data_IF_765901939950
#
_entry.id   IF_765901939950
#
_cell.length_a   1.000
_cell.length_b   1.000
_cell.length_c   1.000
_cell.angle_alpha   90.00
_cell.angle_beta   90.00
_cell.angle_gamma   90.00
#
_symmetry.space_group_name_H-M   'P 1'
#
loop_
_entity.id
_entity.type
_entity.pdbx_description
1 polymer ?
#
# COMPACT_ATOMS: atom_id res chain seq x y z
N UNK A 1 -46.73 10.50 68.15
CA UNK A 1 -46.57 11.34 66.86
C UNK A 1 -44.98 11.46 67.54
N UNK A 2 -43.91 11.96 66.46
CA UNK A 2 -43.45 10.80 65.08
C UNK A 2 -41.82 10.55 65.36
N UNK A 3 -41.21 9.15 64.37
CA UNK A 3 -39.83 8.86 64.28
C UNK A 3 -39.04 9.98 63.69
N UNK A 4 -37.81 10.18 63.08
CA UNK A 4 -37.13 9.50 63.02
C UNK A 4 -35.54 9.83 63.94
N UNK A 5 -34.18 8.90 63.70
CA UNK A 5 -34.02 7.77 62.54
C UNK A 5 -32.79 7.30 63.45
N UNK A 6 -32.16 6.15 62.53
CA UNK A 6 -30.62 5.22 63.16
C UNK A 6 -30.22 5.29 61.43
N UNK A 7 -28.86 5.01 61.27
CA UNK A 7 -27.23 4.50 61.55
C UNK A 7 -26.55 5.51 61.47
N UNK A 8 -25.33 5.51 61.40
CA UNK A 8 -23.98 5.60 60.87
C UNK A 8 -23.94 4.87 60.19
N UNK A 9 -23.93 5.11 58.53
CA UNK A 9 -23.71 3.96 57.66
C UNK A 9 -22.21 4.02 56.74
N UNK A 10 -21.58 3.03 57.32
CA UNK A 10 -20.62 2.44 56.22
C UNK A 10 -20.35 2.51 55.29
N UNK A 11 -20.28 3.75 54.62
CA UNK A 11 -20.10 3.81 52.95
C UNK A 11 -18.49 3.37 52.57
N UNK A 12 -18.21 2.07 52.35
CA UNK A 12 -17.34 2.07 51.85
C UNK A 12 -17.10 2.55 50.29
N UNK A 13 -16.17 3.35 49.93
CA UNK A 13 -15.40 3.37 48.84
C UNK A 13 -14.97 2.54 47.89
N UNK A 14 -15.48 1.56 47.72
CA UNK A 14 -15.20 0.76 46.94
C UNK A 14 -14.95 1.44 45.98
N UNK A 15 -12.88 1.80 45.44
CA UNK A 15 -12.82 2.28 44.28
C UNK A 15 -12.86 1.49 42.88
N UNK A 16 -13.89 1.94 42.55
CA UNK A 16 -14.51 1.92 40.80
C UNK A 16 -13.45 2.52 40.63
N UNK A 17 -12.14 2.06 40.35
CA UNK A 17 -11.16 1.87 38.97
C UNK A 17 -11.56 1.13 38.20
N UNK A 18 -12.62 1.76 37.01
CA UNK A 18 -12.79 0.92 35.49
C UNK A 18 -11.08 1.60 35.30
N UNK A 19 -10.61 -0.03 35.23
CA UNK A 19 -9.45 -0.01 34.42
C UNK A 19 -10.01 -0.04 33.02
N UNK A 20 -10.05 0.53 32.34
CA UNK A 20 -10.36 0.39 30.96
C UNK A 20 -8.86 -0.06 30.91
N UNK A 21 -8.88 -1.48 30.32
CA UNK A 21 -8.37 -2.57 29.63
C UNK A 21 -8.55 -1.95 27.65
N UNK A 22 -7.42 -0.89 27.88
CA UNK A 22 -7.21 -0.48 26.62
C UNK A 22 -6.90 -2.06 25.68
N UNK A 23 -7.50 -2.51 24.94
CA UNK A 23 -7.79 -3.73 24.47
C UNK A 23 -6.46 -3.57 23.81
N UNK A 24 -5.00 -4.31 24.14
CA UNK A 24 -3.88 -4.77 23.58
C UNK A 24 -3.54 -4.25 21.88
N UNK A 25 -3.45 -3.87 21.19
CA UNK A 25 -3.95 -3.16 19.78
C UNK A 25 -2.81 -4.26 19.32
N UNK A 26 -3.49 -4.55 18.35
CA UNK A 26 -2.81 -5.96 17.38
C UNK A 26 -1.79 -5.16 15.89
N UNK A 27 -0.79 -5.54 15.42
CA UNK A 27 -0.06 -4.72 14.43
C UNK A 27 -0.80 -4.36 13.44
N UNK A 28 -2.10 -5.32 12.95
CA UNK A 28 -2.75 -4.39 11.63
C UNK A 28 -4.27 -3.94 12.55
N UNK A 29 -4.33 -3.91 13.70
CA UNK A 29 -5.26 -2.58 14.17
C UNK A 29 -4.57 -1.60 14.01
N UNK A 30 -3.06 -1.28 14.29
CA UNK A 30 -2.16 0.02 13.94
C UNK A 30 -2.19 0.59 12.66
N UNK A 31 -2.06 -0.85 11.58
CA UNK A 31 -1.92 -0.80 10.15
C UNK A 31 -3.23 -0.29 9.43
N UNK A 32 -4.25 -0.58 9.62
CA UNK A 32 -5.60 -0.02 9.50
C UNK A 32 -5.88 1.24 9.92
N UNK A 33 -5.88 1.42 11.30
CA UNK A 33 -5.62 2.80 11.89
C UNK A 33 -4.88 4.26 11.00
N UNK A 34 -3.95 3.73 11.06
CA UNK A 34 -2.90 4.67 9.91
C UNK A 34 -2.96 4.89 8.49
N UNK A 35 -3.37 3.75 7.88
CA UNK A 35 -3.90 4.26 6.83
C UNK A 35 -5.35 4.95 6.34
N UNK A 36 -6.16 4.54 7.67
CA UNK A 36 -7.60 5.46 7.81
C UNK A 36 -7.31 6.79 8.08
N UNK A 37 -5.99 6.96 8.85
CA UNK A 37 -6.05 8.75 9.21
C UNK A 37 -4.93 8.65 8.16
N UNK A 38 -4.31 8.18 7.46
CA UNK A 38 -3.77 9.04 5.66
C UNK A 38 -4.68 9.36 4.69
N UNK A 39 -6.01 8.38 4.73
CA UNK A 39 -7.00 8.61 4.05
C UNK A 39 -8.18 9.91 4.50
N UNK A 40 -8.37 9.75 5.87
CA UNK A 40 -8.92 11.05 6.46
C UNK A 40 -8.03 12.32 6.30
N UNK A 41 -7.18 12.30 6.46
CA UNK A 41 -6.07 13.40 5.96
C UNK A 41 -6.82 13.98 4.56
N UNK A 42 -6.60 13.04 3.72
CA UNK A 42 -6.80 14.09 2.46
C UNK A 42 -7.85 14.60 2.67
N UNK A 43 -9.35 13.68 2.92
CA UNK A 43 -10.32 14.15 3.00
C UNK A 43 -10.91 14.04 1.96
N UNK A 44 -12.57 13.84 1.53
CA UNK A 44 -13.66 13.49 0.39
C UNK A 44 -13.11 14.46 -0.36
N UNK A 45 -13.23 13.88 -1.84
CA UNK A 45 -13.17 14.56 -3.18
C UNK A 45 -14.41 15.66 -3.18
N UNK A 46 -14.21 17.28 -2.90
CA UNK A 46 -14.64 18.11 -3.06
C UNK A 46 -14.73 18.37 -4.59
N UNK A 47 -16.04 18.67 -4.77
CA UNK A 47 -16.40 18.97 -6.24
C UNK A 47 -15.87 18.57 -7.37
N UNK A 48 -15.43 17.13 -7.36
CA UNK A 48 -14.70 16.32 -8.37
C UNK A 48 -15.54 16.65 -9.86
N UNK A 49 -14.29 16.88 -10.61
CA UNK A 49 -15.52 16.97 -12.29
C UNK A 49 -15.62 15.70 -12.71
N UNK A 50 -17.30 16.03 -13.15
CA UNK A 50 -17.70 14.61 -13.86
C UNK A 50 -16.79 13.91 -14.80
N UNK A 51 -16.03 14.19 -15.56
CA UNK A 51 -15.40 13.82 -16.74
C UNK A 51 -14.21 13.05 -15.86
N UNK A 52 -12.99 13.53 -14.75
CA UNK A 52 -12.24 12.81 -14.18
C UNK A 52 -12.76 11.76 -13.41
N UNK A 53 -13.86 11.53 -12.78
CA UNK A 53 -14.27 10.74 -12.12
C UNK A 53 -14.59 9.51 -12.99
N UNK A 54 -15.60 10.03 -14.42
CA UNK A 54 -15.64 9.11 -15.32
C UNK A 54 -14.66 8.93 -15.86
N UNK A 55 -13.59 9.31 -16.00
CA UNK A 55 -12.26 9.03 -16.69
C UNK A 55 -11.43 7.73 -16.11
N UNK A 56 -11.65 7.88 -14.60
CA UNK A 56 -11.35 7.04 -13.68
C UNK A 56 -11.93 5.57 -13.44
N UNK A 57 -13.16 5.39 -13.19
CA UNK A 57 -13.92 4.67 -13.61
C UNK A 57 -13.94 3.71 -15.08
N UNK A 58 -14.17 4.66 -15.73
CA UNK A 58 -13.23 3.70 -17.31
C UNK A 58 -12.40 2.76 -16.99
N UNK A 59 -11.56 3.81 -16.62
CA UNK A 59 -9.63 3.22 -16.68
C UNK A 59 -9.97 1.85 -15.80
N UNK A 60 -10.16 2.25 -14.78
CA UNK A 60 -10.37 0.87 -13.38
C UNK A 60 -11.03 -0.29 -13.81
N UNK A 61 -12.07 -0.09 -14.43
CA UNK A 61 -12.86 -1.10 -14.91
C UNK A 61 -12.78 -1.95 -16.28
N UNK A 62 -12.29 -0.97 -17.12
CA UNK A 62 -10.89 -1.75 -18.48
C UNK A 62 -10.15 -2.39 -17.74
N UNK A 63 -9.18 -2.55 -16.50
CA UNK A 63 -8.18 -3.20 -16.06
C UNK A 63 -8.28 -4.48 -15.48
N UNK A 64 -9.60 -4.22 -14.97
CA UNK A 64 -10.64 -5.34 -13.85
C UNK A 64 -11.11 -6.17 -15.35
N UNK A 65 -11.36 -6.12 -16.17
CA UNK A 65 -11.74 -6.64 -17.46
C UNK A 65 -10.52 -7.54 -17.80
N UNK A 66 -9.35 -7.28 -17.66
CA UNK A 66 -8.39 -7.88 -17.82
C UNK A 66 -7.83 -8.91 -17.04
N UNK A 67 -8.17 -8.51 -15.35
CA UNK A 67 -7.55 -9.21 -14.63
C UNK A 67 -8.80 -9.68 -13.59
N UNK A 68 -9.71 -10.75 -13.93
CA UNK A 68 -11.03 -11.10 -13.50
C UNK A 68 -10.81 -11.87 -12.05
N UNK A 69 -9.72 -11.90 -11.64
CA UNK A 69 -9.33 -12.31 -10.51
C UNK A 69 -9.17 -10.96 -9.79
N UNK A 70 -9.58 -9.94 -9.70
CA UNK A 70 -10.02 -8.68 -9.35
C UNK A 70 -11.48 -7.75 -9.42
N UNK A 71 -12.11 -9.05 -10.09
CA UNK A 71 -13.55 -8.38 -9.94
C UNK A 71 -14.12 -7.64 -8.79
N UNK A 72 -14.33 -8.01 -7.95
CA UNK A 72 -14.40 -7.72 -6.44
C UNK A 72 -13.56 -6.66 -6.08
N UNK A 73 -12.79 -6.44 -6.64
CA UNK A 73 -11.87 -4.57 -5.97
C UNK A 73 -12.66 -3.65 -6.50
N UNK A 74 -12.76 -2.90 -5.56
CA UNK A 74 -13.35 -1.77 -5.28
C UNK A 74 -12.63 -0.09 -5.56
N UNK A 75 -13.42 0.89 -6.75
CA UNK A 75 -12.75 1.70 -6.25
C UNK A 75 -13.21 2.93 -4.96
N UNK A 76 -12.57 3.05 -4.75
CA UNK A 76 -12.47 4.29 -3.31
C UNK A 76 -12.10 5.88 -4.18
N UNK A 77 -12.97 6.90 -4.33
CA UNK A 77 -12.53 8.39 -4.50
C UNK A 77 -12.67 8.96 -3.84
N UNK A 78 -10.72 9.76 -3.54
CA UNK A 78 -10.49 10.88 -1.91
C UNK A 78 -10.40 11.72 -3.11
N UNK A 79 -10.24 13.22 -2.25
CA UNK A 79 -9.53 14.53 -2.45
C UNK A 79 -7.75 14.28 -2.23
N UNK A 80 -8.00 15.89 -2.41
CA UNK A 80 -6.17 16.00 -2.85
C UNK A 80 -5.41 16.13 -3.76
N UNK A 81 -3.87 15.95 -4.22
CA UNK A 81 -2.71 15.30 -4.60
C UNK A 81 -2.82 14.54 -5.44
N UNK A 82 -2.30 14.25 -7.01
CA UNK A 82 -1.75 13.03 -7.38
C UNK A 82 -1.73 12.02 -6.87
N UNK A 83 -2.38 10.85 -6.41
CA UNK A 83 -2.39 9.87 -5.18
C UNK A 83 -2.94 8.46 -5.76
N UNK A 84 -2.86 7.44 -5.38
CA UNK A 84 -3.31 6.06 -5.71
C UNK A 84 -2.79 5.76 -4.40
N UNK A 85 -3.51 4.13 -4.08
CA UNK A 85 -3.13 3.57 -2.62
C UNK A 85 -3.93 2.39 -2.47
N UNK A 86 -3.68 0.97 -2.90
CA UNK A 86 -3.94 -0.13 -2.84
C UNK A 86 -4.42 -0.13 -0.97
N UNK A 87 -5.37 -0.43 -0.28
CA UNK A 87 -6.47 -0.29 0.58
C UNK A 87 -6.00 -2.03 1.97
N UNK A 88 -5.15 -1.99 2.51
CA UNK A 88 -4.97 -3.11 3.62
C UNK A 88 -6.59 -3.69 4.27
N UNK A 89 -6.68 -5.31 4.25
CA UNK A 89 -7.52 -5.56 5.11
C UNK A 89 -8.58 -5.75 4.30
N UNK A 90 -9.08 -4.92 2.85
CA UNK A 90 -9.84 -4.62 2.01
C UNK A 90 -9.36 -4.43 0.77
N UNK A 91 -10.62 -5.13 -0.40
CA UNK A 91 -10.36 -5.48 -1.99
C UNK A 91 -10.76 -3.92 -2.30
N UNK A 92 -9.96 -2.86 -2.13
CA UNK A 92 -9.81 -1.53 -2.59
C UNK A 92 -9.06 -1.27 -2.91
N UNK A 93 -9.17 -0.15 -3.79
CA UNK A 93 -8.16 1.19 -4.66
C UNK A 93 -8.62 2.03 -3.95
N UNK A 94 -7.91 3.12 -3.02
CA UNK A 94 -8.36 4.40 -3.19
C UNK A 94 -7.28 5.40 -4.43
N UNK A 95 -7.99 6.13 -4.66
CA UNK A 95 -7.34 6.83 -6.00
C UNK A 95 -7.83 8.37 -5.65
N UNK A 96 -7.00 9.93 -5.84
CA UNK A 96 -7.61 10.88 -5.74
C UNK A 96 -8.41 11.03 -7.23
N UNK A 97 -9.04 11.90 -7.10
CA UNK A 97 -9.53 12.80 -8.39
C UNK A 97 -8.89 13.43 -9.46
N UNK A 98 -7.27 13.97 -8.86
CA UNK A 98 -6.38 14.07 -9.93
C UNK A 98 -5.78 13.45 -10.93
N UNK A 99 -5.93 11.74 -10.16
CA UNK A 99 -5.76 10.74 -11.30
C UNK A 99 -6.55 10.85 -12.37
N UNK A 100 -8.11 11.09 -12.35
CA UNK A 100 -8.87 11.52 -13.43
C UNK A 100 -8.25 12.23 -14.85
N UNK A 101 -7.59 13.13 -14.41
CA UNK A 101 -7.14 14.28 -15.62
C UNK A 101 -5.94 14.19 -16.27
N UNK A 102 -5.05 12.98 -15.47
CA UNK A 102 -4.11 11.86 -16.21
C UNK A 102 -4.37 12.08 -17.88
N UNK A 103 -3.40 12.14 -18.43
CA UNK A 103 -3.78 10.65 -19.86
C UNK A 103 -4.21 9.70 -19.72
N UNK A 104 -4.89 9.22 -20.45
CA UNK A 104 -5.54 7.74 -20.14
C UNK A 104 -4.22 6.76 -20.18
N UNK A 105 -2.93 6.44 -20.94
CA UNK A 105 -1.99 5.76 -20.41
C UNK A 105 -1.72 5.76 -19.13
N UNK A 106 -1.31 6.92 -18.87
CA UNK A 106 -0.61 6.98 -17.38
C UNK A 106 -1.38 6.57 -15.83
N UNK A 107 -2.78 7.25 -16.31
CA UNK A 107 -3.89 7.10 -15.42
C UNK A 107 -4.19 5.07 -15.42
N UNK A 108 -4.04 4.29 -16.58
CA UNK A 108 -3.92 3.09 -16.37
C UNK A 108 -2.68 2.52 -15.65
N UNK A 109 -1.62 2.93 -15.84
CA UNK A 109 -0.32 2.72 -15.49
C UNK A 109 -0.56 2.68 -13.90
N UNK A 110 -0.66 3.57 -13.33
CA UNK A 110 -0.95 4.13 -12.14
C UNK A 110 -1.87 3.06 -11.42
N UNK A 111 -3.15 2.90 -11.72
CA UNK A 111 -4.05 2.06 -11.60
C UNK A 111 -4.08 0.75 -11.38
N UNK A 112 -3.14 -0.01 -12.69
CA UNK A 112 -2.84 -0.98 -12.90
C UNK A 112 -1.56 -1.48 -11.64
N UNK A 113 -0.71 -0.61 -11.44
CA UNK A 113 0.31 -0.43 -9.93
C UNK A 113 -0.55 -0.86 -8.76
N UNK A 114 -1.47 -0.57 -8.41
CA UNK A 114 -2.25 -0.57 -7.41
C UNK A 114 -2.95 -1.37 -7.55
N UNK A 115 -3.49 -2.40 -8.21
CA UNK A 115 -4.10 -3.51 -8.55
C UNK A 115 -3.18 -4.68 -8.40
N UNK A 116 -1.64 -4.33 -8.60
CA UNK A 116 -0.57 -5.20 -8.72
C UNK A 116 -0.52 -5.33 -6.94
N UNK A 117 -0.59 -4.54 -6.11
CA UNK A 117 -0.42 -4.74 -4.83
C UNK A 117 -1.61 -5.55 -4.40
N UNK A 118 -2.72 -5.75 -4.79
CA UNK A 118 -3.62 -6.43 -4.84
C UNK A 118 -3.88 -7.74 -5.04
N UNK A 119 -3.29 -7.57 -6.08
CA UNK A 119 -3.02 -8.73 -7.03
C UNK A 119 -2.21 -10.11 -6.28
N UNK A 120 -1.11 -9.68 -5.73
CA UNK A 120 0.38 -10.20 -5.00
C UNK A 120 -0.07 -10.39 -3.63
N UNK A 121 -1.24 -9.54 -3.21
CA UNK A 121 -1.08 -10.15 -1.27
C UNK A 121 -0.07 -9.13 -0.59
N UNK A 122 0.72 -8.23 -1.39
CA UNK A 122 1.38 -7.60 -0.34
C UNK A 122 1.27 -6.53 0.61
N UNK A 123 -0.01 -6.31 1.20
CA UNK A 123 -0.40 -6.06 2.65
C UNK A 123 -0.51 -7.52 3.70
N UNK A 124 -0.75 -8.45 2.86
CA UNK A 124 -0.90 -9.58 3.73
C UNK A 124 0.41 -10.14 4.10
N UNK A 125 1.62 -10.06 3.09
CA UNK A 125 3.08 -10.26 3.21
C UNK A 125 3.60 -8.86 4.07
N UNK A 126 3.76 -7.68 4.32
CA UNK A 126 4.04 -7.06 5.14
C UNK A 126 3.46 -7.24 6.62
N UNK A 127 1.68 -7.71 6.61
CA UNK A 127 1.59 -8.12 7.99
C UNK A 127 1.95 -8.96 8.45
N UNK A 128 2.19 -10.38 7.49
CA UNK A 128 3.16 -11.88 7.89
C UNK A 128 4.53 -11.07 8.58
N UNK A 129 4.96 -10.43 8.12
CA UNK A 129 6.71 -9.80 8.28
C UNK A 129 6.22 -9.06 9.91
N UNK A 130 5.72 -8.49 9.90
CA UNK A 130 4.89 -7.44 11.26
C UNK A 130 5.12 -8.31 12.12
N UNK A 131 4.29 -9.75 12.21
CA UNK A 131 3.81 -10.74 12.94
C UNK A 131 5.13 -11.73 13.49
N UNK A 132 6.32 -11.71 12.83
CA UNK A 132 7.10 -12.29 12.82
C UNK A 132 8.56 -11.26 13.68
N UNK A 133 8.03 -10.21 14.34
CA UNK A 133 8.57 -9.47 14.92
C UNK A 133 7.79 -9.04 16.19
N UNK A 134 6.31 -8.80 15.78
CA UNK A 134 5.63 -8.48 16.83
C UNK A 134 4.42 -9.28 16.74
N UNK A 135 4.45 -10.85 17.41
CA UNK A 135 3.60 -11.49 17.54
C UNK A 135 1.80 -11.18 18.15
N UNK A 136 2.56 -10.19 19.18
CA UNK A 136 1.10 -9.85 19.75
C UNK A 136 0.42 -8.08 19.90
N UNK A 137 0.59 -7.83 21.28
CA UNK A 137 0.21 -6.67 21.57
C UNK A 137 1.34 -5.23 20.63
N UNK A 138 0.99 -4.26 19.86
CA UNK A 138 2.22 -3.06 19.85
C UNK A 138 2.27 -2.43 21.06
N UNK A 139 3.56 -3.14 22.23
CA UNK A 139 3.63 -2.18 22.96
C UNK A 139 5.20 -1.76 23.50
N UNK A 140 5.49 -0.80 23.30
CA UNK A 140 7.48 0.05 23.29
C UNK A 140 7.64 -0.96 24.06
N UNK A 141 7.85 -1.94 25.03
CA UNK A 141 9.00 -2.53 25.57
C UNK A 141 9.14 -3.80 24.55
N UNK A 142 8.10 -4.00 23.68
CA UNK A 142 8.08 -5.25 22.31
C UNK A 142 8.74 -4.81 21.52
N UNK A 143 8.24 -3.33 21.05
CA UNK A 143 9.20 -2.91 20.03
C UNK A 143 9.72 -2.61 19.47
N UNK A 144 10.42 -1.27 20.30
CA UNK A 144 12.04 -0.64 20.29
C UNK A 144 12.87 -1.59 20.22
N UNK A 145 13.19 -3.23 20.46
CA UNK A 145 13.87 -4.09 20.42
C UNK A 145 14.30 -4.49 18.97
N UNK A 146 13.04 -4.63 18.31
CA UNK A 146 13.11 -5.37 16.79
C UNK A 146 13.13 -3.97 15.96
N UNK A 147 12.67 -2.57 16.31
CA UNK A 147 12.50 -2.08 15.38
C UNK A 147 13.62 -1.73 14.34
N UNK A 148 14.91 -1.72 14.46
CA UNK A 148 15.91 -1.54 13.63
C UNK A 148 15.82 -3.18 12.94
N UNK A 149 15.76 -4.11 13.14
CA UNK A 149 15.65 -5.16 12.23
C UNK A 149 14.47 -5.64 11.41
N UNK A 150 13.49 -5.49 11.87
CA UNK A 150 12.20 -4.97 11.24
C UNK A 150 11.88 -3.87 10.50
N UNK A 151 12.72 -2.31 10.49
CA UNK A 151 12.81 -1.57 9.46
C UNK A 151 13.77 -1.91 8.63
N UNK A 152 14.78 -2.12 8.83
CA UNK A 152 15.86 -2.91 7.37
C UNK A 152 14.93 -3.93 6.25
N UNK A 153 14.10 -5.16 6.73
CA UNK A 153 13.28 -6.20 6.45
C UNK A 153 12.25 -5.51 5.66
N UNK A 154 11.25 -4.16 6.67
CA UNK A 154 10.66 -3.80 5.91
C UNK A 154 10.66 -3.09 4.72
N UNK A 155 11.52 -2.59 4.38
CA UNK A 155 12.15 -1.79 3.73
C UNK A 155 12.85 -2.41 2.94
N UNK A 156 13.56 -4.02 2.40
CA UNK A 156 13.65 -4.56 1.71
C UNK A 156 12.65 -5.52 1.08
N UNK A 157 11.64 -5.26 1.75
CA UNK A 157 10.00 -5.70 1.27
C UNK A 157 9.15 -5.18 0.36
N UNK A 158 9.28 -3.42 1.13
CA UNK A 158 8.46 -2.89 0.31
C UNK A 158 9.14 -2.47 -1.46
N UNK A 159 10.48 -2.78 -1.21
CA UNK A 159 10.93 -2.17 -2.59
C UNK A 159 10.72 -3.57 -3.37
N UNK A 160 10.97 -4.55 -2.83
CA UNK A 160 10.39 -5.92 -3.61
C UNK A 160 9.04 -5.63 -3.93
N UNK A 161 7.82 -5.07 -3.29
CA UNK A 161 6.89 -5.02 -3.78
C UNK A 161 6.17 -4.02 -4.94
N UNK A 162 6.97 -3.10 -4.60
CA UNK A 162 6.96 -2.06 -5.57
C UNK A 162 7.48 -2.26 -6.98
N UNK A 163 8.23 -3.20 -7.11
CA UNK A 163 8.93 -3.58 -8.26
C UNK A 163 7.99 -4.94 -8.80
N UNK A 164 7.51 -5.40 -8.17
CA UNK A 164 6.65 -6.67 -8.18
C UNK A 164 5.21 -6.09 -8.76
N UNK A 165 4.57 -5.02 -8.12
CA UNK A 165 3.65 -4.12 -8.58
C UNK A 165 3.59 -3.84 -9.68
N UNK A 166 4.91 -3.13 -10.12
CA UNK A 166 5.03 -2.53 -11.47
C UNK A 166 5.28 -3.39 -12.20
N UNK A 167 6.24 -4.45 -12.33
CA UNK A 167 6.19 -5.59 -13.16
C UNK A 167 5.04 -5.95 -13.36
N UNK A 168 3.70 -6.38 -12.74
CA UNK A 168 2.18 -6.92 -12.68
C UNK A 168 1.45 -5.99 -13.72
N UNK A 169 1.54 -4.79 -12.92
CA UNK A 169 0.95 -3.74 -13.74
C UNK A 169 0.99 -3.62 -14.80
N UNK A 170 2.46 -3.16 -15.20
CA UNK A 170 2.68 -2.72 -17.05
C UNK A 170 2.55 -4.26 -18.53
N UNK A 171 2.60 -5.70 -16.98
CA UNK A 171 2.19 -6.57 -18.02
C UNK A 171 0.72 -7.19 -18.02
N UNK A 172 -0.24 -6.40 -17.33
CA UNK A 172 -1.57 -6.43 -17.00
C UNK A 172 -1.97 -5.33 -18.68
N UNK A 173 -1.32 -4.40 -18.41
CA UNK A 173 -1.63 -2.88 -19.11
C UNK A 173 -1.52 -2.65 -20.52
N UNK A 174 -0.25 -3.60 -20.76
CA UNK A 174 -0.21 -3.92 -22.03
C UNK A 174 -0.95 -4.31 -23.16
N UNK A 175 -1.90 -5.23 -23.41
CA UNK A 175 -2.84 -5.08 -23.88
C UNK A 175 -3.64 -4.02 -24.47
N UNK A 176 -3.50 -2.59 -23.75
CA UNK A 176 -4.01 -1.42 -24.06
C UNK A 176 -2.79 -0.49 -24.67
N UNK A 177 -2.03 -1.26 -25.46
CA UNK A 177 -0.91 -0.41 -26.07
C UNK A 177 -0.10 0.27 -25.13
N UNK A 178 -0.11 -0.17 -24.23
CA UNK A 178 0.65 1.23 -23.18
C UNK A 178 2.40 0.49 -23.66
N UNK A 179 3.18 1.25 -23.20
CA UNK A 179 4.94 1.48 -23.59
C UNK A 179 5.15 2.35 -22.40
N UNK A 180 6.73 1.85 -22.43
CA UNK A 180 7.66 2.47 -21.53
C UNK A 180 7.81 3.79 -21.69
N UNK A 181 7.34 4.39 -22.46
CA UNK A 181 7.35 6.07 -22.36
C UNK A 181 6.15 7.01 -22.00
N UNK A 182 5.10 5.77 -21.73
CA UNK A 182 3.63 6.43 -20.56
C UNK A 182 4.38 6.08 -19.39
N UNK A 183 5.14 4.83 -18.93
CA UNK A 183 5.51 4.97 -17.41
C UNK A 183 6.73 6.12 -16.99
N UNK A 184 7.46 6.37 -18.53
CA UNK A 184 8.53 7.51 -18.34
C UNK A 184 7.37 8.84 -17.65
N UNK A 185 6.11 9.13 -18.71
CA UNK A 185 5.36 10.44 -18.23
C UNK A 185 4.72 10.38 -16.82
N UNK A 186 4.41 9.36 -16.14
CA UNK A 186 3.76 8.85 -15.08
C UNK A 186 5.09 9.49 -14.13
N UNK A 187 6.02 8.78 -13.91
CA UNK A 187 7.26 8.83 -13.33
C UNK A 187 7.57 10.08 -13.00
N UNK A 188 7.98 10.73 -14.32
CA UNK A 188 8.16 12.20 -14.37
C UNK A 188 6.95 13.43 -13.91
N UNK A 189 5.82 13.39 -14.07
CA UNK A 189 4.77 14.07 -13.22
C UNK A 189 4.97 13.53 -11.77
N UNK A 190 4.97 12.82 -11.12
CA UNK A 190 5.08 12.95 -9.72
C UNK A 190 7.02 12.87 -9.61
N UNK A 191 7.99 13.38 -9.94
CA UNK A 191 9.00 14.11 -9.90
C UNK A 191 9.89 13.18 -10.14
N UNK A 192 11.14 13.52 -9.55
CA UNK A 192 12.28 12.84 -9.58
C UNK A 192 12.27 12.42 -8.19
N UNK A 193 12.13 11.43 -7.22
CA UNK A 193 12.51 11.19 -6.42
C UNK A 193 13.35 10.21 -5.94
N UNK A 194 14.19 10.70 -4.92
CA UNK A 194 15.12 9.38 -4.04
C UNK A 194 14.39 8.53 -3.94
N UNK A 195 15.72 7.44 -3.49
CA UNK A 195 15.21 6.03 -2.84
C UNK A 195 14.75 6.77 -1.25
N UNK A 196 13.90 5.93 -0.83
CA UNK A 196 12.99 6.48 0.70
C UNK A 196 13.16 4.72 1.28
N UNK A 197 12.47 4.81 2.52
CA UNK A 197 12.54 3.55 3.47
C UNK A 197 11.20 2.49 2.54
N UNK A 198 10.46 2.69 1.98
CA UNK A 198 8.80 2.52 1.55
C UNK A 198 8.77 2.39 -0.18
N UNK A 199 9.81 3.00 -0.53
CA UNK A 199 9.51 3.31 -2.18
C UNK A 199 10.97 3.57 -2.79
N UNK A 200 11.54 2.96 -4.27
CA UNK A 200 12.66 2.88 -4.76
C UNK A 200 12.52 4.03 -5.52
N UNK A 201 13.68 5.35 -5.79
CA UNK A 201 13.69 6.20 -6.23
C UNK A 201 13.43 6.31 -7.80
N UNK A 202 13.27 7.33 -8.69
CA UNK A 202 12.17 7.07 -10.02
C UNK A 202 13.52 6.68 -10.79
N UNK A 203 14.47 6.98 -10.83
CA UNK A 203 15.79 6.28 -11.48
C UNK A 203 15.19 4.85 -11.39
N UNK A 204 15.48 3.88 -10.40
CA UNK A 204 15.52 2.56 -10.35
C UNK A 204 14.65 1.91 -10.75
N UNK A 205 12.93 2.69 -10.81
CA UNK A 205 11.91 2.12 -11.24
C UNK A 205 11.83 2.25 -13.05
N UNK A 206 11.81 3.57 -13.69
CA UNK A 206 12.76 3.40 -14.66
C UNK A 206 13.44 2.26 -15.44
N UNK A 207 14.39 2.17 -15.25
CA UNK A 207 15.50 1.21 -14.82
C UNK A 207 14.81 -0.15 -15.00
N UNK A 208 13.79 -0.52 -14.49
CA UNK A 208 13.30 -1.82 -14.14
C UNK A 208 12.41 -2.16 -15.38
N UNK A 209 11.39 -0.76 -15.85
CA UNK A 209 10.52 -1.07 -16.85
C UNK A 209 11.48 -0.98 -17.92
N UNK A 210 12.52 -0.42 -18.57
CA UNK A 210 13.12 -0.47 -20.03
C UNK A 210 13.56 -2.43 -19.99
N UNK A 211 14.18 -2.48 -18.55
CA UNK A 211 14.53 -4.11 -18.77
C UNK A 211 12.96 -5.21 -18.93
N UNK A 212 11.80 -4.41 -17.96
CA UNK A 212 10.59 -5.33 -18.76
C UNK A 212 9.95 -5.64 -19.85
N UNK A 213 10.44 -4.25 -20.73
CA UNK A 213 9.98 -3.77 -22.09
C UNK A 213 10.34 -4.36 -22.85
N UNK A 214 12.15 -4.77 -22.34
CA UNK A 214 13.14 -5.73 -23.29
C UNK A 214 13.01 -6.91 -22.85
N UNK A 215 12.59 -7.67 -21.57
CA UNK A 215 12.12 -8.96 -21.48
C UNK A 215 10.62 -9.46 -22.51
N UNK A 216 9.64 -8.66 -22.40
CA UNK A 216 8.17 -8.79 -23.05
C UNK A 216 8.89 -8.60 -24.75
N UNK A 217 9.23 -8.12 -25.01
CA UNK A 217 9.83 -8.35 -26.59
C UNK A 217 10.64 -9.13 -26.95
N UNK A 218 11.52 -10.09 -26.52
CA UNK A 218 12.25 -10.74 -26.50
C UNK A 218 13.95 -10.16 -26.72
N UNK A 219 14.16 -9.22 -25.99
CA UNK A 219 15.37 -8.21 -26.45
C UNK A 219 16.43 -9.18 -25.28
N UNK A 220 17.35 -8.95 -25.81
CA UNK A 220 18.58 -8.91 -24.48
C UNK A 220 18.62 -8.16 -23.56
N UNK A 221 18.47 -8.56 -21.90
CA UNK A 221 18.83 -7.61 -21.08
C UNK A 221 20.03 -7.21 -20.85
N UNK A 222 20.64 -6.11 -20.85
CA UNK A 222 22.17 -5.77 -20.77
C UNK A 222 22.62 -6.23 -19.43
N UNK A 223 23.62 -6.80 -19.51
CA UNK A 223 24.69 -7.30 -17.64
C UNK A 223 24.41 -6.50 -16.89
N UNK A 224 25.00 -5.35 -16.88
CA UNK A 224 24.40 -4.03 -15.77
C UNK A 224 23.33 -4.30 -15.43
N UNK A 225 22.06 -4.28 -15.91
CA UNK A 225 20.83 -3.95 -15.41
C UNK A 225 20.50 -5.87 -14.55
N UNK A 226 20.83 -6.69 -15.34
CA UNK A 226 20.96 -8.12 -14.43
C UNK A 226 21.86 -8.08 -12.49
N UNK A 227 22.29 -7.57 -12.81
CA UNK A 227 23.21 -7.73 -11.62
C UNK A 227 22.17 -6.47 -9.83
N UNK A 228 21.57 -5.49 -11.07
CA UNK A 228 20.42 -5.08 -10.31
C UNK A 228 19.39 -6.02 -9.43
N UNK A 229 19.07 -6.98 -10.80
CA UNK A 229 17.81 -7.83 -10.59
C UNK A 229 18.51 -8.92 -9.77
N UNK A 230 19.51 -8.97 -9.34
CA UNK A 230 20.02 -9.94 -8.53
C UNK A 230 20.20 -9.39 -6.86
N UNK A 231 20.79 -8.09 -6.80
CA UNK A 231 20.95 -7.64 -5.54
C UNK A 231 19.29 -7.27 -4.53
N UNK A 232 17.70 -7.64 -5.61
CA UNK A 232 16.76 -7.03 -5.35
C UNK A 232 15.70 -8.47 -5.05
N UNK A 233 16.22 -9.83 -5.76
CA UNK A 233 15.59 -11.15 -5.30
C UNK A 233 16.62 -11.59 -4.26
N UNK A 234 17.05 -10.86 -3.50
CA UNK A 234 17.79 -11.34 -2.35
C UNK A 234 19.15 -12.75 -2.55
N UNK A 235 19.85 -12.96 -1.95
CA UNK A 235 20.63 -14.17 -1.62
C UNK A 235 19.80 -15.38 -0.35
N UNK A 236 18.40 -15.59 -1.23
CA UNK A 236 17.53 -16.28 -0.14
C UNK A 236 16.88 -17.39 -1.06
N UNK A 237 17.75 -17.88 -2.40
CA UNK A 237 17.72 -19.25 -2.43
C UNK A 237 18.65 -19.97 -1.99
N UNK A 238 18.12 -20.53 -0.21
CA UNK A 238 19.21 -21.33 0.13
C UNK A 238 20.09 -22.64 -0.69
N UNK A 239 21.16 -22.45 -0.96
CA UNK A 239 21.99 -23.50 -1.22
C UNK A 239 22.30 -24.83 -0.63
N UNK A 240 20.70 -25.92 -0.51
CA UNK A 240 20.69 -27.44 -0.17
C UNK A 240 20.08 -27.89 -1.41
N UNK A 241 21.16 -28.65 -1.57
CA UNK A 241 21.45 -30.17 -1.40
C UNK A 241 20.29 -30.74 -0.13
#
# INVERSE_FOLDING_TARGET
MPRPFLPVLLAAVLGLTTAWAQAEETIEQVLLRSQAQRLADRGPALNPSPESVQNLRTSFERLKALAPELADVELQLVGGDLYAESLFGRRVVAASTAVGELPERERLLMLAHELGHQALGHWEALAGLYHQHVPAAVRRELTDPVAGVLGHEGSALSWRHEFEADAWGYRLARPLELGVEDAVGLLLRQGVLGDSPTHPGTRRRLLQLRMLENEIAGLPVPEQFRLMQVSWRGDGAASGR
#
